data_IF_882564331041
#
_entry.id   IF_882564331041
#
_cell.length_a   1.000
_cell.length_b   1.000
_cell.length_c   1.000
_cell.angle_alpha   90.00
_cell.angle_beta   90.00
_cell.angle_gamma   90.00
#
_symmetry.space_group_name_H-M   'P 1'
#
loop_
_entity.id
_entity.type
_entity.pdbx_description
1 polymer ?
#
# COMPACT_ATOMS: atom_id res chain seq x y z
N UNK A 1 -11.37 -9.21 3.65
CA UNK A 1 -9.88 -8.74 4.64
C UNK A 1 -8.94 -9.92 5.06
N UNK A 2 -9.90 -10.58 5.74
CA UNK A 2 -9.02 -11.42 6.78
C UNK A 2 -8.19 -12.87 5.71
N UNK A 3 -8.80 -13.03 4.93
CA UNK A 3 -8.56 -14.12 3.87
C UNK A 3 -6.64 -13.43 2.89
N UNK A 4 -7.65 -12.33 2.61
CA UNK A 4 -6.33 -11.52 2.08
C UNK A 4 -5.21 -11.21 2.65
N UNK A 5 -5.27 -11.27 3.96
CA UNK A 5 -4.38 -10.51 5.07
C UNK A 5 -3.38 -12.02 4.92
N UNK A 6 -4.22 -13.20 5.36
CA UNK A 6 -3.50 -14.33 5.35
C UNK A 6 -3.37 -14.75 4.13
N UNK A 7 -2.96 -14.72 2.93
CA UNK A 7 -2.75 -15.00 1.75
C UNK A 7 -1.31 -15.66 1.67
N UNK A 8 -0.89 -16.38 1.10
CA UNK A 8 0.57 -16.74 0.92
C UNK A 8 1.78 -15.23 0.21
N UNK A 9 0.80 -15.00 -0.77
CA UNK A 9 1.43 -13.50 -1.33
C UNK A 9 0.27 -12.47 -1.70
N UNK A 10 1.25 -10.96 -0.81
CA UNK A 10 0.39 -9.89 -0.59
C UNK A 10 -0.67 -9.74 -1.64
N UNK A 11 -0.33 -9.96 -2.91
CA UNK A 11 -1.91 -9.19 -3.86
C UNK A 11 -2.91 -9.19 -3.75
N UNK A 12 -3.66 -10.57 -3.32
CA UNK A 12 -5.44 -10.46 -2.76
C UNK A 12 -5.22 -8.79 -1.87
N UNK A 13 -4.80 -8.00 -1.47
CA UNK A 13 -4.31 -6.87 -0.93
C UNK A 13 -4.58 -5.83 -1.41
N UNK A 14 -3.71 -5.36 -2.58
CA UNK A 14 -3.96 -4.79 -3.60
C UNK A 14 -5.12 -4.81 -4.28
N UNK A 15 -5.57 -6.08 -4.89
CA UNK A 15 -6.88 -6.00 -5.52
C UNK A 15 -8.07 -5.76 -4.65
N UNK A 16 -8.33 -6.05 -3.16
CA UNK A 16 -9.25 -5.62 -2.61
C UNK A 16 -9.54 -4.37 -2.54
N UNK A 17 -8.08 -3.57 -2.29
CA UNK A 17 -8.24 -1.95 -2.19
C UNK A 17 -8.98 -1.66 -3.59
N UNK A 18 -8.39 -2.20 -5.09
CA UNK A 18 -8.46 -1.77 -5.79
C UNK A 18 -10.41 -1.83 -6.51
N UNK A 19 -10.29 -2.78 -5.39
CA UNK A 19 -12.15 -3.41 -5.74
C UNK A 19 -12.75 -1.94 -5.03
N UNK A 20 -12.69 -2.07 -3.71
CA UNK A 20 -12.84 -1.44 -2.77
C UNK A 20 -12.90 0.68 -3.50
N UNK A 21 -11.85 1.11 -4.24
CA UNK A 21 -11.84 2.08 -5.06
C UNK A 21 -12.90 1.94 -6.11
N UNK A 22 -12.97 0.91 -6.81
CA UNK A 22 -13.66 1.18 -8.14
C UNK A 22 -15.33 1.09 -7.06
N UNK A 23 -15.49 0.58 -6.56
CA UNK A 23 -17.02 0.61 -5.81
C UNK A 23 -17.37 2.28 -5.41
N UNK A 24 -16.44 2.64 -4.87
CA UNK A 24 -16.21 3.70 -4.38
C UNK A 24 -16.50 5.04 -4.99
N UNK A 25 -16.52 4.46 -6.34
CA UNK A 25 -16.74 4.98 -7.71
C UNK A 25 -18.18 6.03 -7.71
N UNK A 26 -19.57 5.06 -7.18
CA UNK A 26 -20.59 5.01 -7.18
C UNK A 26 -21.32 4.53 -6.51
N UNK A 27 -21.71 4.52 -5.34
CA UNK A 27 -22.02 3.90 -4.22
C UNK A 27 -23.17 4.05 -4.36
N UNK A 28 -24.33 4.46 -5.25
CA UNK A 28 -25.46 4.82 -5.46
C UNK A 28 -25.91 3.14 -6.89
N UNK A 29 -25.06 2.92 -6.88
CA UNK A 29 -24.75 1.63 -8.14
C UNK A 29 -24.10 0.56 -7.60
N UNK A 30 -23.68 -0.06 -6.46
CA UNK A 30 -23.14 -0.67 -5.98
C UNK A 30 -22.57 -1.88 -6.95
N UNK A 31 -21.38 -2.32 -7.81
CA UNK A 31 -20.71 -3.41 -8.32
C UNK A 31 -20.87 -4.86 -7.60
N UNK A 32 -22.06 -5.26 -7.52
CA UNK A 32 -21.69 -6.49 -6.73
C UNK A 32 -21.00 -7.74 -7.66
N UNK A 33 -21.02 -7.41 -9.08
CA UNK A 33 -20.09 -8.46 -9.99
C UNK A 33 -18.54 -8.55 -9.44
N UNK A 34 -18.12 -7.00 -9.00
CA UNK A 34 -16.54 -7.08 -8.56
C UNK A 34 -16.71 -7.76 -6.64
N UNK A 35 -17.70 -7.76 -6.83
CA UNK A 35 -17.93 -8.72 -4.92
C UNK A 35 -17.52 -10.06 -5.44
N UNK A 36 -18.57 -10.55 -6.19
CA UNK A 36 -18.65 -12.19 -6.15
C UNK A 36 -17.57 -12.52 -7.01
N UNK A 37 -16.98 -11.97 -7.92
CA UNK A 37 -15.68 -12.31 -8.44
C UNK A 37 -14.43 -12.10 -8.09
N UNK A 38 -14.72 -11.32 -6.47
CA UNK A 38 -13.66 -11.39 -5.82
C UNK A 38 -13.21 -12.54 -4.78
N UNK A 39 -15.27 -12.79 -4.47
CA UNK A 39 -15.48 -14.14 -3.35
C UNK A 39 -14.79 -14.98 -3.96
N UNK A 40 -14.80 -15.21 -5.54
CA UNK A 40 -14.42 -16.71 -6.09
C UNK A 40 -12.47 -16.48 -6.35
N UNK A 41 -12.35 -15.44 -6.50
CA UNK A 41 -11.35 -15.11 -6.83
C UNK A 41 -10.08 -15.62 -5.39
N UNK A 42 -10.61 -15.11 -4.36
CA UNK A 42 -9.80 -14.82 -3.06
C UNK A 42 -10.25 -16.54 -2.62
N UNK A 43 -10.63 -17.48 -2.82
CA UNK A 43 -11.09 -18.69 -2.26
C UNK A 43 -10.17 -19.41 -3.43
N UNK A 44 -9.71 -19.53 -4.60
CA UNK A 44 -8.40 -19.88 -4.47
C UNK A 44 -7.07 -19.85 -4.44
N UNK A 45 -7.02 -18.81 -3.91
CA UNK A 45 -5.76 -18.43 -3.06
C UNK A 45 -5.09 -19.12 -1.84
N UNK A 46 -3.73 -19.89 -1.85
CA UNK A 46 -3.75 -20.44 -0.43
C UNK A 46 -3.37 -19.50 0.22
N UNK A 47 -4.08 -19.80 1.75
CA UNK A 47 -3.92 -19.23 2.80
C UNK A 47 -2.20 -19.91 3.69
N UNK A 48 -1.77 -18.75 4.05
CA UNK A 48 -0.73 -19.10 5.51
C UNK A 48 -1.51 -19.35 6.13
N UNK A 49 -0.92 -20.11 7.24
CA UNK A 49 -1.42 -20.23 8.47
C UNK A 49 -0.93 -19.67 9.94
N UNK A 50 -1.55 -18.36 9.38
CA UNK A 50 -1.40 -17.34 10.39
C UNK A 50 -1.91 -17.69 11.76
N UNK A 51 -1.32 -17.86 12.63
CA UNK A 51 -0.97 -17.96 14.24
C UNK A 51 -1.40 -16.68 15.08
N UNK A 52 -2.76 -15.79 15.42
CA UNK A 52 -2.49 -14.77 16.11
C UNK A 52 -1.58 -14.93 17.80
N UNK A 53 -0.67 -14.15 17.39
CA UNK A 53 0.19 -14.32 18.88
C UNK A 53 -0.22 -13.36 19.67
N UNK A 54 -1.12 -13.40 20.61
CA UNK A 54 -0.89 -12.79 21.61
C UNK A 54 0.15 -12.84 22.55
N UNK A 55 0.97 -11.66 22.76
CA UNK A 55 1.93 -11.60 23.72
C UNK A 55 1.34 -10.82 24.71
N UNK A 56 1.09 -11.65 26.01
CA UNK A 56 0.15 -10.86 27.21
C UNK A 56 1.58 -10.52 28.00
N UNK A 57 2.63 -11.18 28.39
CA UNK A 57 3.96 -10.32 29.36
C UNK A 57 4.84 -9.33 28.39
N UNK A 58 4.69 -8.06 27.91
CA UNK A 58 6.11 -7.57 27.01
C UNK A 58 6.54 -6.48 27.95
N UNK A 59 7.81 -6.68 28.61
CA UNK A 59 8.65 -6.62 29.23
C UNK A 59 9.02 -5.12 28.84
N UNK A 60 8.62 -3.77 29.74
CA UNK A 60 9.69 -2.92 29.59
C UNK A 60 8.55 -1.56 28.61
N UNK A 61 9.26 -0.67 28.55
CA UNK A 61 9.26 0.43 27.75
C UNK A 61 9.78 0.03 26.29
N UNK A 62 8.94 -0.31 25.42
CA UNK A 62 9.53 -0.66 24.06
C UNK A 62 8.91 0.80 23.26
N UNK A 63 9.63 1.13 21.88
CA UNK A 63 9.88 1.98 21.25
C UNK A 63 9.79 1.83 19.85
N UNK A 64 9.20 3.03 19.22
CA UNK A 64 9.29 2.95 17.44
C UNK A 64 11.01 2.24 17.44
N UNK A 65 11.95 2.81 18.01
CA UNK A 65 13.71 2.43 18.02
C UNK A 65 13.77 0.96 17.87
N UNK A 66 13.11 0.45 18.83
CA UNK A 66 12.88 -0.99 19.25
C UNK A 66 12.41 -2.05 18.13
N UNK A 67 11.27 -1.64 17.28
CA UNK A 67 10.48 -1.86 16.59
C UNK A 67 11.90 -1.92 14.92
N UNK A 68 12.10 -0.68 14.92
CA UNK A 68 13.24 -0.71 13.56
C UNK A 68 14.45 -1.29 14.03
N UNK A 69 14.48 -1.64 15.49
CA UNK A 69 16.00 -2.53 15.08
C UNK A 69 15.37 -4.04 15.12
N UNK A 70 14.49 -4.31 15.59
CA UNK A 70 13.40 -5.54 15.51
C UNK A 70 13.49 -6.13 13.89
N UNK A 71 13.43 -5.29 13.42
CA UNK A 71 12.86 -5.20 11.80
C UNK A 71 14.28 -5.24 10.99
N UNK A 72 14.89 -4.43 11.29
CA UNK A 72 16.27 -4.57 10.70
C UNK A 72 17.49 -5.88 10.69
N UNK A 73 17.05 -6.27 12.10
CA UNK A 73 17.81 -7.67 12.93
C UNK A 73 16.76 -8.87 12.19
N UNK A 74 15.89 -8.62 11.18
CA UNK A 74 14.89 -9.74 10.91
C UNK A 74 14.39 -10.49 12.07
N UNK A 75 13.99 -9.93 12.97
CA UNK A 75 13.73 -10.28 14.40
C UNK A 75 12.19 -10.45 14.27
N UNK A 76 11.65 -11.23 13.26
CA UNK A 76 10.29 -11.33 13.81
C UNK A 76 9.36 -11.48 14.64
N UNK A 77 9.90 -11.92 16.26
CA UNK A 77 9.19 -12.14 17.43
C UNK A 77 9.52 -10.66 17.95
N UNK A 78 10.82 -10.30 17.92
CA UNK A 78 10.41 -8.53 18.72
C UNK A 78 9.92 -7.55 17.88
N UNK A 79 9.48 -7.25 16.40
CA UNK A 79 8.53 -7.03 15.55
C UNK A 79 7.66 -7.18 16.43
N UNK A 80 6.81 -8.11 16.51
CA UNK A 80 5.74 -8.43 16.72
C UNK A 80 5.08 -7.90 18.03
N UNK A 81 6.52 -8.49 19.07
CA UNK A 81 6.14 -7.99 20.72
C UNK A 81 6.29 -6.29 20.69
N UNK A 82 7.03 -5.73 19.35
CA UNK A 82 6.79 -4.15 19.32
C UNK A 82 5.69 -3.44 19.06
N UNK A 83 5.22 -4.25 17.75
CA UNK A 83 3.90 -4.43 17.67
C UNK A 83 2.49 -3.67 18.64
N UNK A 84 2.71 -5.36 18.91
CA UNK A 84 1.69 -5.34 20.12
C UNK A 84 1.42 -4.42 21.52
N UNK A 85 2.71 -4.00 21.95
CA UNK A 85 3.01 -2.94 23.04
C UNK A 85 1.78 -1.74 22.50
N UNK A 86 3.36 -0.65 21.22
CA UNK A 86 3.06 0.14 20.75
C UNK A 86 1.58 0.06 20.40
N UNK A 87 0.64 -0.73 20.01
CA UNK A 87 -0.78 -1.02 19.93
C UNK A 87 -1.69 -0.68 20.95
N UNK A 88 -0.90 -1.13 22.21
CA UNK A 88 -1.74 -0.46 23.25
C UNK A 88 -1.47 1.15 23.60
N UNK A 89 -0.31 1.78 23.66
CA UNK A 89 -0.12 2.82 23.95
C UNK A 89 -0.10 4.03 22.49
N UNK A 90 -0.16 4.29 21.85
CA UNK A 90 -0.34 4.53 20.75
C UNK A 90 -1.56 4.57 19.31
N UNK A 91 -2.20 5.79 18.52
CA UNK A 91 -3.05 5.10 17.86
C UNK A 91 -2.56 4.61 16.63
N UNK A 92 -3.18 3.29 16.04
CA UNK A 92 -2.48 2.40 15.07
C UNK A 92 -1.91 3.16 13.72
N UNK A 93 -2.62 4.09 13.54
CA UNK A 93 -2.52 5.09 12.31
C UNK A 93 -0.89 5.36 12.45
N UNK A 94 -0.39 6.10 13.49
CA UNK A 94 1.09 6.37 13.48
C UNK A 94 2.04 5.22 13.40
N UNK A 95 1.96 3.89 13.48
CA UNK A 95 2.61 2.70 13.54
C UNK A 95 2.70 2.38 11.96
N UNK A 96 1.30 2.38 11.30
CA UNK A 96 1.34 2.14 10.17
C UNK A 96 2.10 3.28 9.53
N UNK A 97 2.36 4.40 9.79
CA UNK A 97 3.03 5.25 9.00
C UNK A 97 4.35 5.67 8.98
N UNK A 98 5.31 4.88 10.41
CA UNK A 98 6.09 4.24 10.61
C UNK A 98 6.59 3.49 9.73
N UNK A 99 6.30 2.04 9.65
CA UNK A 99 6.42 0.97 8.86
C UNK A 99 6.09 1.49 7.08
N UNK A 100 5.36 2.66 6.92
CA UNK A 100 5.51 3.07 5.41
C UNK A 100 7.12 3.75 5.49
N UNK A 101 6.99 4.15 6.10
CA UNK A 101 8.40 5.15 6.46
C UNK A 101 9.46 4.14 6.10
N UNK A 102 9.39 3.25 7.15
CA UNK A 102 10.23 2.23 7.11
C UNK A 102 10.15 1.66 5.70
N UNK A 103 9.46 1.16 4.76
CA UNK A 103 9.99 0.24 4.10
C UNK A 103 10.17 1.53 2.74
N UNK A 104 9.91 2.65 2.69
CA UNK A 104 10.54 3.48 2.32
C UNK A 104 12.15 4.02 2.29
N UNK A 105 12.86 3.70 3.03
CA UNK A 105 13.90 3.87 3.63
C UNK A 105 14.66 2.43 2.96
N UNK A 106 14.19 0.95 3.18
CA UNK A 106 14.89 0.22 3.26
C UNK A 106 14.52 -1.09 2.12
N UNK A 107 13.45 -0.39 1.22
CA UNK A 107 12.84 -1.83 0.80
C UNK A 107 12.20 -1.55 -0.71
N UNK A 108 12.56 -2.29 -1.87
CA UNK A 108 12.57 -1.87 -3.43
C UNK A 108 11.05 -1.98 -3.41
N UNK A 109 10.64 -3.02 -2.66
CA UNK A 109 8.56 -2.95 -3.31
C UNK A 109 7.65 -2.91 -2.22
N UNK A 110 7.56 -3.37 -0.66
CA UNK A 110 7.29 -3.37 0.13
C UNK A 110 6.32 -2.04 0.08
N UNK A 111 6.71 -0.86 0.38
CA UNK A 111 5.90 0.11 0.53
C UNK A 111 4.05 0.41 0.22
N UNK A 112 4.13 -1.03 -1.33
CA UNK A 112 3.25 -0.52 -1.83
C UNK A 112 2.32 -1.74 -1.14
N UNK A 113 2.40 -2.79 -0.73
CA UNK A 113 1.44 -3.68 0.34
C UNK A 113 1.56 -2.77 1.98
N UNK A 114 2.38 -2.21 2.05
CA UNK A 114 2.25 -1.45 3.54
C UNK A 114 1.11 -0.41 3.25
N UNK A 115 1.26 0.45 2.12
CA UNK A 115 -0.05 1.17 1.88
C UNK A 115 -1.52 1.05 1.44
N UNK A 116 -1.38 -0.01 0.59
CA UNK A 116 -2.64 -0.56 0.63
C UNK A 116 -2.97 -1.60 1.87
N UNK A 117 -2.52 -1.82 2.76
CA UNK A 117 -3.12 -2.79 3.72
C UNK A 117 -3.62 -1.49 4.73
N UNK A 118 -2.82 -0.01 4.96
CA UNK A 118 -3.01 0.62 5.62
C UNK A 118 -4.54 1.68 5.39
N UNK A 119 -4.94 1.86 4.00
CA UNK A 119 -5.77 1.66 3.32
C UNK A 119 -7.11 0.79 3.67
N UNK A 120 -6.86 -0.04 3.55
CA UNK A 120 -7.62 -1.21 3.66
C UNK A 120 -8.13 -1.16 5.23
N UNK A 121 -7.17 -1.15 6.38
CA UNK A 121 -7.48 -1.34 7.80
C UNK A 121 -8.45 0.13 8.10
N UNK A 122 -8.06 1.85 7.30
CA UNK A 122 -8.99 2.68 7.76
C UNK A 122 -10.72 2.44 7.48
N UNK A 123 -10.86 1.92 6.18
CA UNK A 123 -11.95 1.29 5.80
C UNK A 123 -12.68 0.52 6.56
N UNK A 124 -11.60 -0.57 7.23
CA UNK A 124 -12.81 -1.30 8.04
C UNK A 124 -12.63 -0.77 9.66
N UNK A 125 -12.35 0.58 10.11
CA UNK A 125 -12.33 0.98 11.15
C UNK A 125 -11.66 0.42 12.42
N UNK A 126 -10.27 0.12 11.84
CA UNK A 126 -9.52 -0.42 12.84
C UNK A 126 -9.73 -1.61 13.50
N UNK A 127 -10.76 -2.72 12.77
CA UNK A 127 -11.69 -4.16 13.62
C UNK A 127 -9.99 -5.01 13.28
N UNK A 128 -9.12 -4.90 12.33
CA UNK A 128 -8.15 -5.92 12.39
C UNK A 128 -6.63 -5.00 12.27
N UNK A 129 -6.85 -3.90 13.30
CA UNK A 129 -5.56 -3.38 13.37
C UNK A 129 -4.83 -4.15 13.29
N UNK A 130 -4.38 -5.08 14.73
CA UNK A 130 -3.32 -5.89 15.03
C UNK A 130 -2.87 -6.82 14.04
N UNK A 131 -3.35 -7.53 13.24
CA UNK A 131 -3.60 -8.28 12.25
C UNK A 131 -2.96 -7.62 10.98
N UNK A 132 -3.55 -6.01 10.79
CA UNK A 132 -2.79 -5.80 9.56
C UNK A 132 -1.46 -5.43 9.79
N UNK A 133 -1.21 -4.53 11.03
CA UNK A 133 0.19 -4.41 11.78
C UNK A 133 1.09 -5.39 11.09
N UNK A 134 1.31 -6.57 12.04
CA UNK A 134 1.31 -7.70 12.39
C UNK A 134 2.04 -8.06 10.71
N UNK A 135 1.11 -7.94 9.62
CA UNK A 135 1.43 -8.70 8.63
C UNK A 135 2.61 -7.80 7.48
N UNK A 136 2.35 -6.42 8.29
CA UNK A 136 3.01 -5.34 7.74
C UNK A 136 4.69 -5.66 7.96
N UNK A 137 4.52 -6.15 9.26
CA UNK A 137 6.00 -6.41 10.24
C UNK A 137 7.30 -7.57 8.89
N UNK A 138 5.59 -8.74 8.60
CA UNK A 138 6.35 -9.83 7.97
C UNK A 138 6.58 -9.68 6.90
N UNK A 139 5.93 -8.69 5.72
CA UNK A 139 6.54 -8.46 4.32
C UNK A 139 8.07 -7.41 5.02
N UNK A 140 7.66 -6.65 5.58
CA UNK A 140 9.09 -6.27 6.08
C UNK A 140 10.30 -7.16 6.23
N UNK A 141 9.96 -8.13 7.17
CA UNK A 141 11.20 -8.94 7.24
C UNK A 141 12.12 -10.10 6.46
N UNK A 142 10.41 -10.01 5.85
CA UNK A 142 10.94 -10.73 4.59
C UNK A 142 12.28 -10.57 3.27
N UNK A 143 12.10 -9.31 3.13
CA UNK A 143 12.80 -8.63 2.41
C UNK A 143 14.32 -8.29 2.56
N UNK A 144 15.24 -8.18 1.48
CA UNK A 144 16.37 -7.69 1.72
C UNK A 144 16.41 -6.14 1.78
N UNK A 145 17.15 -5.86 2.74
CA UNK A 145 17.20 -4.47 2.88
C UNK A 145 18.33 -3.87 1.78
N UNK A 146 17.65 -2.64 1.43
CA UNK A 146 19.01 -1.95 0.45
C UNK A 146 19.63 -0.73 1.24
N UNK A 147 20.53 -0.56 1.68
CA UNK A 147 21.52 0.48 2.08
C UNK A 147 21.35 1.93 1.01
N UNK A 148 19.74 2.76 1.63
CA UNK A 148 19.26 3.46 0.89
C UNK A 148 20.18 4.99 1.78
N UNK A 149 20.98 5.51 1.12
CA UNK A 149 21.27 7.28 1.73
C UNK A 149 20.26 7.96 0.96
N UNK A 150 18.94 8.75 1.18
CA UNK A 150 18.36 9.56 0.55
C UNK A 150 19.09 11.00 0.21
N UNK A 151 19.64 10.93 -1.36
CA UNK A 151 20.36 11.95 -1.34
C UNK A 151 19.71 13.51 -1.02
N UNK A 152 20.00 14.37 -0.75
CA UNK A 152 19.73 15.92 -0.80
C UNK A 152 19.71 17.09 -1.94
N UNK A 153 18.72 15.70 -2.67
CA UNK A 153 18.26 16.72 -4.06
C UNK A 153 17.25 17.28 -3.61
N UNK A 154 17.24 19.02 -4.35
CA UNK A 154 16.37 19.64 -3.98
C UNK A 154 14.85 19.60 -4.72
N UNK A 155 14.21 19.62 -3.95
CA UNK A 155 12.83 19.19 -4.30
C UNK A 155 12.28 19.02 -5.35
N UNK A 156 11.72 18.09 -6.06
CA UNK A 156 10.67 18.19 -6.90
C UNK A 156 9.49 19.66 -7.26
N UNK A 157 9.80 20.45 -7.98
CA UNK A 157 9.33 21.51 -7.79
C UNK A 157 7.62 20.80 -9.05
N UNK A 158 7.77 19.81 -9.73
CA UNK A 158 6.44 19.68 -10.23
C UNK A 158 6.05 17.89 -10.77
N UNK A 159 4.74 17.97 -9.73
CA UNK A 159 4.51 16.35 -10.02
C UNK A 159 4.33 16.11 -11.30
N UNK A 160 3.35 17.04 -12.06
CA UNK A 160 3.07 17.15 -13.73
C UNK A 160 4.13 16.68 -14.88
N UNK A 161 5.39 17.06 -14.44
CA UNK A 161 6.45 16.97 -15.13
C UNK A 161 6.88 15.25 -15.07
N UNK A 162 6.65 14.65 -13.57
CA UNK A 162 7.29 13.21 -13.61
C UNK A 162 5.75 12.23 -14.42
N UNK A 163 4.73 12.19 -13.98
CA UNK A 163 3.54 12.11 -14.73
C UNK A 163 3.40 11.88 -15.75
N UNK A 164 4.23 12.88 -16.81
CA UNK A 164 4.01 12.76 -18.19
C UNK A 164 5.54 12.15 -18.86
N UNK A 165 6.47 11.70 -18.05
CA UNK A 165 7.32 10.84 -18.80
C UNK A 165 6.85 9.80 -19.12
N UNK A 166 7.34 9.09 -20.06
CA UNK A 166 7.06 7.39 -20.24
C UNK A 166 8.20 6.96 -19.59
N UNK A 167 7.79 6.70 -17.79
CA UNK A 167 8.41 6.09 -17.05
C UNK A 167 8.00 4.47 -17.13
N UNK A 168 8.89 3.80 -17.54
CA UNK A 168 8.70 2.32 -17.74
C UNK A 168 7.85 1.52 -16.32
N UNK A 169 8.03 2.46 -15.15
CA UNK A 169 7.59 1.99 -13.82
C UNK A 169 6.46 2.71 -13.49
N UNK A 170 5.32 3.06 -14.29
CA UNK A 170 4.13 4.38 -14.07
C UNK A 170 3.52 3.79 -12.77
N UNK A 171 2.69 2.58 -12.66
CA UNK A 171 2.43 2.12 -11.85
C UNK A 171 3.01 2.38 -10.48
N UNK A 172 4.61 2.26 -10.25
CA UNK A 172 4.92 3.05 -8.41
C UNK A 172 5.26 3.90 -8.56
N UNK A 173 5.35 4.95 -9.55
CA UNK A 173 5.03 6.63 -9.53
C UNK A 173 3.94 7.33 -9.49
N UNK A 174 2.76 6.64 -9.71
CA UNK A 174 1.10 6.71 -9.81
C UNK A 174 0.77 6.28 -7.86
N UNK A 175 1.59 5.45 -7.67
CA UNK A 175 1.47 5.28 -6.32
C UNK A 175 2.06 6.26 -5.32
N UNK A 176 3.37 6.42 -5.57
CA UNK A 176 4.20 7.34 -4.71
C UNK A 176 3.23 8.63 -4.76
N UNK A 177 3.20 8.99 -6.25
CA UNK A 177 2.28 10.10 -6.12
C UNK A 177 1.00 10.91 -5.49
N UNK A 178 0.17 9.25 -4.65
CA UNK A 178 -1.04 9.24 -4.16
C UNK A 178 -0.65 8.97 -3.03
N UNK A 179 0.36 8.45 -2.93
CA UNK A 179 1.10 8.78 -1.22
C UNK A 179 1.47 10.02 -0.99
N UNK A 180 1.96 10.77 -2.00
CA UNK A 180 2.52 11.84 -1.62
C UNK A 180 1.59 12.97 -1.51
N UNK A 181 0.12 12.67 -2.16
CA UNK A 181 -1.08 13.65 -1.96
C UNK A 181 -2.14 13.27 -0.63
N UNK A 182 -1.85 12.19 -0.17
CA UNK A 182 -2.51 11.38 1.27
C UNK A 182 -2.34 12.52 2.33
N UNK A 183 -2.69 12.38 3.53
CA UNK A 183 -2.82 13.19 4.30
C UNK A 183 -2.45 12.73 5.98
N UNK A 184 -0.54 12.12 5.84
CA UNK A 184 -0.14 11.81 7.06
C UNK A 184 0.52 12.52 7.80
N UNK A 185 0.65 11.92 9.12
CA UNK A 185 1.03 12.68 10.21
C UNK A 185 2.60 12.61 9.83
N UNK A 186 2.75 11.87 9.47
CA UNK A 186 4.65 12.05 9.24
C UNK A 186 4.83 12.45 8.09
N UNK A 187 3.77 12.95 7.30
CA UNK A 187 3.99 13.51 5.72
C UNK A 187 5.48 14.36 5.40
N UNK A 188 6.10 14.94 6.10
CA UNK A 188 7.25 15.77 5.49
C UNK A 188 8.22 14.59 5.48
N UNK A 189 8.83 13.41 6.23
CA UNK A 189 9.55 12.37 5.92
C UNK A 189 9.39 11.71 4.59
N UNK A 190 8.38 11.08 5.25
CA UNK A 190 7.29 10.16 3.84
C UNK A 190 7.61 11.15 2.50
N UNK A 191 7.92 12.41 2.27
CA UNK A 191 7.02 12.76 1.34
C UNK A 191 8.74 12.98 0.18
N UNK A 192 9.66 13.34 1.26
CA UNK A 192 11.20 13.33 1.02
C UNK A 192 11.46 12.25 0.55
N UNK A 193 11.37 10.97 0.93
CA UNK A 193 11.84 9.60 0.60
C UNK A 193 10.89 9.87 -0.47
N UNK A 194 9.61 9.43 -0.66
CA UNK A 194 9.09 9.61 -1.95
C UNK A 194 9.51 10.05 -3.12
N UNK A 195 9.99 11.58 -2.89
CA UNK A 195 10.91 12.32 -4.15
C UNK A 195 12.07 11.73 -4.73
N UNK A 196 12.61 10.99 -3.43
CA UNK A 196 13.54 10.20 -4.10
C UNK A 196 13.57 9.13 -4.49
N UNK A 197 12.77 8.23 -4.43
CA UNK A 197 12.65 7.16 -4.85
C UNK A 197 12.14 8.00 -6.00
N UNK A 198 11.14 8.11 -6.90
CA UNK A 198 10.89 8.65 -8.26
C UNK A 198 11.82 9.09 -9.04
N UNK A 199 12.72 10.40 -8.40
CA UNK A 199 14.26 10.37 -8.92
C UNK A 199 15.38 9.31 -9.23
N UNK A 200 15.01 8.63 -8.66
CA UNK A 200 15.83 7.22 -9.04
C UNK A 200 14.98 6.10 -10.25
N UNK A 201 13.73 6.27 -10.42
CA UNK A 201 13.50 5.89 -11.35
C UNK A 201 13.16 6.63 -12.53
N UNK A 202 13.72 7.55 -12.43
CA UNK A 202 13.10 8.80 -14.10
C UNK A 202 14.87 9.12 -14.74
N UNK A 203 15.85 8.54 -14.12
CA UNK A 203 17.27 8.09 -14.67
C UNK A 203 17.49 7.53 -15.84
N UNK A 204 16.14 6.79 -16.48
CA UNK A 204 16.21 6.21 -17.36
C UNK A 204 15.59 7.32 -18.32
N UNK A 205 16.16 7.54 -19.56
CA UNK A 205 15.93 8.80 -20.25
C UNK A 205 14.88 8.17 -21.21
N UNK A 206 13.55 8.67 -21.12
CA UNK A 206 12.74 8.84 -22.06
C UNK A 206 12.24 9.80 -22.17
N UNK A 207 11.35 9.60 -23.86
CA UNK A 207 10.97 10.59 -24.80
C UNK A 207 10.07 11.48 -23.95
N UNK A 208 9.45 12.78 -23.41
CA UNK A 208 8.42 13.14 -22.66
C UNK A 208 7.36 13.34 -23.76
N UNK A 209 5.85 12.61 -23.52
CA UNK A 209 4.70 12.51 -23.85
C UNK A 209 4.28 13.95 -23.33
N UNK A 210 3.36 14.76 -23.81
CA UNK A 210 2.77 16.19 -23.72
C UNK A 210 1.25 15.28 -23.39
N UNK A 211 1.17 15.20 -22.28
CA UNK A 211 -0.57 14.84 -21.57
C UNK A 211 -0.85 15.27 -20.82
N UNK A 212 -1.28 16.87 -20.94
CA UNK A 212 -1.81 17.24 -19.96
C UNK A 212 -3.61 16.53 -19.87
N UNK A 213 -3.79 15.72 -18.52
CA UNK A 213 -5.02 15.09 -18.61
C UNK A 213 -5.90 16.10 -17.61
N UNK A 214 -6.78 16.81 -18.18
CA UNK A 214 -7.84 17.62 -17.80
C UNK A 214 -8.93 17.13 -16.74
N UNK A 215 -9.45 18.14 -16.22
CA UNK A 215 -10.09 17.59 -14.95
C UNK A 215 -11.27 16.86 -15.45
N UNK A 216 -11.85 17.43 -16.32
CA UNK A 216 -12.93 16.39 -16.96
C UNK A 216 -12.65 15.11 -17.85
N UNK A 217 -11.53 14.96 -17.93
CA UNK A 217 -11.36 13.79 -18.45
C UNK A 217 -11.32 12.75 -17.48
N UNK A 218 -10.74 13.10 -16.07
CA UNK A 218 -10.77 12.16 -15.24
C UNK A 218 -12.32 11.64 -14.58
N UNK A 219 -13.11 12.65 -14.28
CA UNK A 219 -14.56 12.84 -14.03
C UNK A 219 -15.22 11.73 -15.38
N UNK A 220 -15.32 11.89 -16.62
CA UNK A 220 -15.36 10.86 -17.34
C UNK A 220 -14.83 9.47 -18.09
N UNK A 221 -13.38 9.59 -17.29
CA UNK A 221 -12.53 8.22 -17.27
C UNK A 221 -13.54 7.15 -16.13
N UNK A 222 -13.64 8.25 -14.38
CA UNK A 222 -14.27 7.27 -13.94
C UNK A 222 -16.20 6.56 -14.17
N UNK A 223 -16.84 7.38 -14.85
CA UNK A 223 -17.76 6.72 -15.50
C UNK A 223 -17.61 5.62 -16.31
N UNK A 224 -16.33 5.40 -17.08
CA UNK A 224 -16.71 4.73 -18.33
C UNK A 224 -15.95 3.37 -17.43
N UNK A 225 -15.27 3.92 -16.51
CA UNK A 225 -14.57 2.40 -15.51
C UNK A 225 -15.95 1.45 -14.86
N UNK A 226 -17.10 2.39 -13.83
CA UNK A 226 -17.99 2.13 -13.51
C UNK A 226 -18.96 1.30 -14.54
N UNK A 227 -19.16 1.65 -15.69
CA UNK A 227 -19.98 1.31 -16.60
C UNK A 227 -19.90 0.03 -17.18
N UNK A 228 -18.14 -0.01 -17.86
CA UNK A 228 -17.30 -1.41 -17.83
C UNK A 228 -17.49 -2.78 -17.06
N UNK A 229 -17.17 -2.04 -15.68
CA UNK A 229 -17.24 -3.50 -14.99
C UNK A 229 -18.87 -3.42 -14.54
N UNK A 230 -19.62 -3.04 -14.56
CA UNK A 230 -21.15 -3.41 -14.40
C UNK A 230 -21.68 -3.51 -15.65
N UNK A 231 -20.66 -3.74 -16.90
CA UNK A 231 -21.44 -4.71 -17.95
C UNK A 231 -20.86 -6.10 -18.22
N UNK A 232 -19.70 -6.25 -17.68
CA UNK A 232 -18.64 -7.52 -17.35
C UNK A 232 -19.65 -8.76 -16.90
N UNK A 233 -19.73 -9.76 -17.54
CA UNK A 233 -19.98 -11.09 -16.47
C UNK A 233 -19.07 -11.08 -15.80
N UNK A 234 -19.03 -12.13 -14.91
CA UNK A 234 -18.06 -12.20 -13.54
C UNK A 234 -16.86 -13.14 -14.45
N UNK A 235 -17.06 -14.22 -14.60
CA UNK A 235 -16.17 -14.68 -15.48
C UNK A 235 -15.23 -14.04 -16.47
N UNK A 236 -15.60 -13.11 -17.48
CA UNK A 236 -14.77 -12.45 -18.19
C UNK A 236 -14.04 -11.42 -17.19
N UNK A 237 -14.01 -11.06 -15.99
CA UNK A 237 -13.16 -10.47 -15.58
C UNK A 237 -12.19 -10.63 -15.03
N UNK A 238 -10.44 -9.76 -15.51
CA UNK A 238 -9.77 -10.34 -15.38
C UNK A 238 -8.60 -9.79 -14.50
N UNK A 239 -7.83 -10.60 -13.72
CA UNK A 239 -6.93 -9.83 -12.62
C UNK A 239 -6.18 -8.64 -13.03
N UNK A 240 -5.51 -8.85 -14.04
CA UNK A 240 -4.93 -7.13 -14.50
C UNK A 240 -6.00 -6.19 -14.80
N UNK A 241 -6.92 -6.28 -15.03
CA UNK A 241 -8.01 -5.00 -15.33
C UNK A 241 -8.42 -4.75 -13.93
N UNK A 242 -8.21 -5.13 -12.65
CA UNK A 242 -8.94 -4.53 -11.65
C UNK A 242 -7.48 -4.21 -10.74
N UNK A 243 -6.39 -4.57 -11.06
CA UNK A 243 -5.63 -3.85 -10.41
C UNK A 243 -4.63 -2.42 -11.46
N UNK A 244 -5.41 -2.26 -12.44
CA UNK A 244 -4.64 -1.21 -12.78
C UNK A 244 -5.17 -0.19 -12.70
N UNK A 245 -6.60 -0.07 -11.67
CA UNK A 245 -7.29 0.98 -11.22
C UNK A 245 -7.65 0.88 -9.52
#
# INVERSE_FOLDING_TARGET
YVQSLNADTPEPLIVLDAIKSIIGINLDQINTNLIDWFSVYISTIKLSTYEPKNFRDIPGAISFYSLESALLDNDKKGAYESISYLSKVSEGTQIFEFLLEFSLKHTEFCFKYIWHIMRLERFFDGKYRLESLNRCAELLVEEEYLEYTPSLLDCLSNWEDYLSLNIKDKENVFLCYTIYKSDLIRFTEIRKLIICRVDRLNKEECPKIDTKIKKEQITEGRFWINKYFSNLKIENIQLSQVVLF
#
